data_IF_564482216823
#
_entry.id   IF_564482216823
#
_cell.length_a   1.000
_cell.length_b   1.000
_cell.length_c   1.000
_cell.angle_alpha   90.00
_cell.angle_beta   90.00
_cell.angle_gamma   90.00
#
_symmetry.space_group_name_H-M   'P 1'
#
loop_
_entity.id
_entity.type
_entity.pdbx_description
1 polymer ?
#
# COMPACT_ATOMS: atom_id res chain seq x y z
N UNK A 1 -13.66 -1.64 11.56
CA UNK A 1 -12.63 -1.56 10.93
C UNK A 1 -12.56 -0.24 10.42
N UNK A 2 -11.18 0.53 10.36
CA UNK A 2 -11.18 1.90 10.00
C UNK A 2 -10.10 3.04 10.14
N UNK A 3 -9.03 2.51 10.65
CA UNK A 3 -7.64 3.20 11.23
C UNK A 3 -6.74 3.28 9.87
N UNK A 4 -6.95 2.27 8.95
CA UNK A 4 -6.03 2.16 7.82
C UNK A 4 -6.46 3.51 6.65
N UNK A 5 -7.36 3.88 6.42
CA UNK A 5 -7.86 4.66 5.42
C UNK A 5 -7.53 6.30 6.02
N UNK A 6 -7.59 6.35 7.21
CA UNK A 6 -7.36 7.97 7.73
C UNK A 6 -5.71 8.78 7.24
N UNK A 7 -4.57 7.53 6.40
CA UNK A 7 -3.53 7.80 6.19
C UNK A 7 -3.37 8.39 4.99
N UNK A 8 -4.49 7.97 4.19
CA UNK A 8 -5.08 9.05 2.83
C UNK A 8 -5.47 9.79 2.64
N UNK A 9 -5.17 11.05 2.00
CA UNK A 9 -5.94 12.22 1.90
C UNK A 9 -7.22 11.93 0.67
N UNK A 10 -7.85 12.33 1.05
CA UNK A 10 -9.14 12.33 0.35
C UNK A 10 -9.06 12.47 -1.32
N UNK A 11 -8.10 13.05 -1.46
CA UNK A 11 -7.81 13.44 -3.48
C UNK A 11 -7.44 11.91 -3.53
N UNK A 12 -6.83 10.90 -2.90
CA UNK A 12 -5.95 9.76 -3.05
C UNK A 12 -6.77 8.52 -3.27
N UNK A 13 -7.90 8.73 -2.78
CA UNK A 13 -8.98 7.96 -2.67
C UNK A 13 -9.83 7.54 -3.97
N UNK A 14 -9.28 7.89 -5.31
CA UNK A 14 -9.67 7.98 -6.66
C UNK A 14 -8.96 6.80 -7.67
N UNK A 15 -9.53 5.70 -7.61
CA UNK A 15 -8.72 4.41 -8.29
C UNK A 15 -7.67 4.96 -9.14
N UNK A 16 -8.00 6.59 -9.85
CA UNK A 16 -7.49 6.68 -10.79
C UNK A 16 -5.69 7.41 -10.58
N UNK A 17 -5.53 7.55 -9.51
CA UNK A 17 -4.56 7.72 -8.06
C UNK A 17 -3.88 6.75 -7.78
N UNK A 18 -4.08 5.52 -8.29
CA UNK A 18 -3.09 4.55 -7.92
C UNK A 18 -1.73 4.35 -8.06
N UNK A 19 -1.06 5.30 -8.82
CA UNK A 19 0.31 5.32 -8.90
C UNK A 19 0.96 6.82 -7.79
N UNK A 20 -0.14 7.36 -7.27
CA UNK A 20 0.27 8.15 -6.28
C UNK A 20 0.19 7.15 -5.45
N UNK A 21 -0.66 6.64 -5.10
CA UNK A 21 -0.86 5.92 -3.52
C UNK A 21 0.42 4.94 -3.50
N UNK A 22 0.91 4.74 -4.62
CA UNK A 22 1.72 3.96 -4.70
C UNK A 22 3.26 4.56 -4.23
N UNK A 23 3.31 5.52 -4.77
CA UNK A 23 4.85 6.27 -4.52
C UNK A 23 4.50 7.14 -2.93
N UNK A 24 3.19 7.36 -2.17
CA UNK A 24 2.96 7.65 -0.93
C UNK A 24 3.61 6.75 0.15
N UNK A 25 3.13 5.33 -0.14
CA UNK A 25 3.39 4.19 0.50
C UNK A 25 4.86 3.84 0.84
N UNK A 26 5.16 4.11 -0.68
CA UNK A 26 7.11 3.75 -0.76
C UNK A 26 7.39 4.60 0.02
N UNK A 27 7.32 5.55 0.54
CA UNK A 27 8.17 7.03 1.18
C UNK A 27 7.64 7.02 2.47
N UNK A 28 6.38 5.92 2.82
CA UNK A 28 6.15 6.13 4.18
C UNK A 28 7.24 5.09 5.01
N UNK A 29 7.73 6.57 6.70
CA UNK A 29 8.85 5.31 7.15
C UNK A 29 8.23 4.59 8.27
N UNK A 30 7.20 4.17 7.33
CA UNK A 30 6.70 2.61 8.43
C UNK A 30 7.00 0.96 7.85
N UNK A 31 7.56 -0.15 8.78
CA UNK A 31 7.48 -1.25 8.47
C UNK A 31 6.74 -1.91 6.80
N UNK A 32 7.20 -2.63 5.69
CA UNK A 32 7.10 -3.23 4.84
C UNK A 32 5.17 -3.57 5.13
N UNK A 33 5.11 -4.44 5.60
CA UNK A 33 3.68 -5.21 6.54
C UNK A 33 3.06 -4.45 6.46
N UNK A 34 3.04 -3.10 6.93
CA UNK A 34 2.07 -1.90 7.43
C UNK A 34 1.46 -1.23 6.12
N UNK A 35 2.77 -0.79 5.25
CA UNK A 35 2.49 -0.84 3.60
C UNK A 35 1.43 -1.41 2.93
N UNK A 36 1.78 -2.97 3.51
CA UNK A 36 0.96 -4.17 2.39
C UNK A 36 -0.14 -3.60 2.88
N UNK A 37 -0.61 -4.01 3.91
CA UNK A 37 -2.15 -3.88 4.73
C UNK A 37 -2.54 -2.26 4.57
N UNK A 38 -1.62 -1.33 4.27
CA UNK A 38 -2.24 -0.49 3.91
C UNK A 38 -2.81 -0.19 2.14
N UNK A 39 -1.89 -0.52 1.80
CA UNK A 39 -2.65 -1.10 0.00
C UNK A 39 -3.82 -1.60 0.03
N UNK A 40 -3.65 -2.83 0.25
CA UNK A 40 -5.01 -3.83 0.43
C UNK A 40 -5.87 -3.18 0.97
N UNK A 41 -6.15 -2.25 2.35
CA UNK A 41 -7.57 -1.77 2.35
C UNK A 41 -7.72 -0.71 1.65
N UNK A 42 -6.72 0.05 1.28
CA UNK A 42 -6.78 1.00 -0.22
C UNK A 42 -7.78 0.15 -1.04
N UNK A 43 -7.10 -0.57 -2.07
CA UNK A 43 -7.63 -1.60 -2.96
C UNK A 43 -9.20 -1.82 -2.73
N UNK A 44 -9.17 -2.23 -1.59
CA UNK A 44 -10.34 -2.85 -1.28
C UNK A 44 -11.52 -1.67 -0.95
N UNK A 45 -11.21 -0.26 -0.30
CA UNK A 45 -12.01 0.76 -0.59
C UNK A 45 -12.64 1.45 -1.78
N UNK A 46 -11.33 1.25 -3.20
CA UNK A 46 -11.71 2.41 -4.01
C UNK A 46 -11.97 0.87 -5.02
N UNK A 47 -11.85 0.07 -4.71
CA UNK A 47 -12.61 -1.37 -6.23
C UNK A 47 -11.75 -1.52 -6.72
N UNK A 48 -10.24 -1.75 -6.77
CA UNK A 48 -9.36 -1.60 -7.48
C UNK A 48 -8.25 -3.34 -7.04
N UNK A 49 -8.14 -4.03 -8.09
CA UNK A 49 -7.70 -5.56 -7.71
C UNK A 49 -6.50 -5.48 -7.16
N UNK A 50 -6.18 -6.13 -6.10
CA UNK A 50 -4.56 -5.99 -5.66
C UNK A 50 -3.77 -7.28 -5.99
N UNK A 51 -3.04 -6.58 -6.70
CA UNK A 51 -1.73 -7.30 -7.60
C UNK A 51 -0.20 -7.92 -7.04
N UNK A 52 0.14 -8.48 -7.21
CA UNK A 52 1.78 -9.09 -6.91
C UNK A 52 2.67 -7.78 -7.14
N UNK A 53 2.66 -7.17 -8.32
CA UNK A 53 2.88 -5.98 -9.20
C UNK A 53 2.90 -4.58 -8.41
N UNK A 54 1.84 -4.28 -7.90
CA UNK A 54 1.45 -3.49 -6.72
C UNK A 54 2.35 -3.52 -5.66
N UNK A 55 1.98 -4.49 -5.25
CA UNK A 55 2.93 -4.79 -4.01
C UNK A 55 3.66 -4.52 -3.69
N UNK A 56 4.90 -4.92 -5.03
CA UNK A 56 5.81 -5.05 -5.41
C UNK A 56 7.10 -3.73 -5.17
N UNK A 57 5.38 -2.61 -6.17
CA UNK A 57 5.79 -1.30 -6.30
C UNK A 57 5.83 -0.35 -4.62
N UNK A 58 5.57 -0.43 -4.39
CA UNK A 58 5.48 0.31 -2.48
C UNK A 58 6.62 -0.20 -1.64
N UNK A 59 7.61 -1.19 -2.36
CA UNK A 59 8.56 -1.63 -1.49
C UNK A 59 10.28 -0.65 -2.16
N UNK A 60 10.86 -0.67 -1.39
CA UNK A 60 11.88 -0.44 -1.41
C UNK A 60 13.11 -1.67 -1.79
N UNK A 61 13.98 -1.79 -2.64
CA UNK A 61 15.00 -2.81 -2.94
C UNK A 61 15.40 -3.69 -1.40
N UNK A 62 15.68 -3.04 -0.03
CA UNK A 62 16.02 -3.67 0.41
C UNK A 62 15.07 -4.23 1.36
N UNK A 63 13.88 -3.70 1.30
CA UNK A 63 12.33 -4.20 1.89
C UNK A 63 11.52 -5.33 1.48
N UNK A 64 12.01 -5.59 0.03
CA UNK A 64 11.67 -6.86 -0.28
C UNK A 64 12.37 -8.25 0.23
N UNK A 65 13.10 -7.99 1.12
CA UNK A 65 13.47 -9.30 1.21
C UNK A 65 13.72 -9.30 3.44
N UNK A 66 12.78 -7.82 4.00
CA UNK A 66 13.29 -7.78 5.20
C UNK A 66 11.86 -8.57 5.94
N UNK A 67 11.06 -8.97 5.34
CA UNK A 67 10.20 -9.96 6.24
C UNK A 67 10.02 -11.03 5.05
N UNK A 68 10.13 -12.76 5.45
CA UNK A 68 9.28 -13.54 5.36
C UNK A 68 7.95 -13.71 5.53
N UNK A 69 7.38 -14.15 4.46
CA UNK A 69 6.11 -14.66 4.73
C UNK A 69 6.06 -15.32 5.92
N UNK A 70 5.31 -15.49 7.28
CA UNK A 70 5.09 -15.89 7.72
C UNK A 70 3.73 -16.81 7.79
N UNK A 71 3.81 -17.94 7.50
CA UNK A 71 2.85 -18.61 7.27
C UNK A 71 1.81 -19.08 8.80
#
# INVERSE_FOLDING_TARGET
>A
MGGELLIFPEWMLDPKRQKDVELYLRELPVPPRRKKQALVAWCRAVGVAVTKEKIESILKPWEKYAEPWKE
#
